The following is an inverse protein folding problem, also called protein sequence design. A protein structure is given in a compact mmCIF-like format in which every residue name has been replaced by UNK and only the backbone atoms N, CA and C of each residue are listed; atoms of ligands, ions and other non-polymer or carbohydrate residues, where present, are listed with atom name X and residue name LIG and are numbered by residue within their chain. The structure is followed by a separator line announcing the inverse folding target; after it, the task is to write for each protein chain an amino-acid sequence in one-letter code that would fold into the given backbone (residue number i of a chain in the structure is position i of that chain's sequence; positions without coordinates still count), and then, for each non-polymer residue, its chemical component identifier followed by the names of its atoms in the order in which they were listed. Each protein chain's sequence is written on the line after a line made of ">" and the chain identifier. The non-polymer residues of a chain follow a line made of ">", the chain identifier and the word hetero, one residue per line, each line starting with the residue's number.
data_IF_773605780332
#
_entry.id   IF_773605780332
#
_cell.length_a   1.000
_cell.length_b   1.000
_cell.length_c   1.000
_cell.angle_alpha   90.00
_cell.angle_beta   90.00
_cell.angle_gamma   90.00
#
_symmetry.space_group_name_H-M   'P 1'
#
loop_
_entity.id
_entity.type
_entity.pdbx_description
1 polymer ?
#
# COMPACT_ATOMS: atom_id res chain seq x y z
N UNK A 1 -21.75 10.98 2.57
CA UNK A 1 -21.34 10.09 3.88
C UNK A 1 -19.90 11.08 4.02
N UNK A 2 -19.91 10.78 5.10
CA UNK A 2 -18.38 11.82 5.96
C UNK A 2 -17.59 10.75 6.66
N UNK A 3 -16.14 10.60 6.16
CA UNK A 3 -15.42 10.18 6.78
C UNK A 3 -15.43 9.66 8.97
N UNK A 4 -15.94 10.47 8.83
CA UNK A 4 -15.69 11.19 10.81
C UNK A 4 -17.17 10.52 10.85
N UNK A 5 -18.24 10.44 10.20
CA UNK A 5 -20.03 9.92 10.50
C UNK A 5 -19.13 8.21 10.46
N UNK A 6 -18.69 8.17 9.42
CA UNK A 6 -18.65 6.70 9.19
C UNK A 6 -17.71 5.82 10.36
N UNK A 7 -16.44 6.63 10.57
CA UNK A 7 -16.12 5.93 12.30
C UNK A 7 -16.53 6.16 13.10
N UNK A 8 -17.67 7.57 13.35
CA UNK A 8 -18.51 6.89 14.77
C UNK A 8 -19.56 6.18 15.03
N UNK A 9 -19.67 6.19 13.43
CA UNK A 9 -20.57 4.18 13.55
C UNK A 9 -20.45 3.41 14.20
N UNK A 10 -18.79 2.77 13.70
CA UNK A 10 -17.99 1.76 14.32
C UNK A 10 -16.99 2.20 14.97
N UNK A 11 -17.01 1.25 16.36
CA UNK A 11 -16.04 1.68 17.03
C UNK A 11 -15.13 1.16 17.40
N UNK A 12 -14.74 -0.07 16.43
CA UNK A 12 -13.92 -0.72 16.46
C UNK A 12 -12.52 -0.12 15.27
N UNK A 13 -13.08 0.34 13.92
CA UNK A 13 -12.77 1.08 13.42
C UNK A 13 -12.26 2.96 13.44
N UNK A 14 -12.75 3.00 14.45
CA UNK A 14 -12.51 4.48 15.18
C UNK A 14 -11.58 4.24 15.73
N UNK A 15 -11.38 3.60 17.01
CA UNK A 15 -10.11 2.84 17.83
C UNK A 15 -8.83 2.72 17.23
N UNK A 16 -8.87 1.69 16.16
CA UNK A 16 -8.12 1.27 14.73
C UNK A 16 -7.42 3.05 14.27
N UNK A 17 -8.25 4.49 13.66
CA UNK A 17 -7.74 5.45 13.67
C UNK A 17 -7.06 6.09 14.45
N UNK A 18 -7.65 6.14 15.42
CA UNK A 18 -7.26 6.84 16.45
C UNK A 18 -5.52 5.94 16.98
N UNK A 19 -5.41 4.55 16.72
CA UNK A 19 -4.12 4.14 16.77
C UNK A 19 -3.08 4.80 15.78
N UNK A 20 -3.65 4.47 14.26
CA UNK A 20 -2.86 4.95 13.20
C UNK A 20 -2.16 6.33 13.27
N UNK A 21 -0.75 6.27 12.73
CA UNK A 21 -0.02 7.38 12.52
C UNK A 21 -0.64 8.23 11.53
N UNK A 22 0.22 9.22 12.09
CA UNK A 22 -0.14 10.74 11.02
C UNK A 22 0.09 10.58 9.40
N UNK A 23 0.78 9.43 9.52
CA UNK A 23 1.06 9.47 7.56
C UNK A 23 -0.14 8.25 6.84
N UNK A 24 -0.47 7.56 8.09
CA UNK A 24 -1.59 6.21 7.63
C UNK A 24 -2.59 6.97 7.40
N UNK A 25 -3.51 7.77 8.45
CA UNK A 25 -4.24 8.62 8.68
C UNK A 25 -4.26 9.36 7.27
N UNK A 26 -2.95 10.12 6.92
CA UNK A 26 -3.19 11.20 5.58
C UNK A 26 -3.56 10.02 3.59
N UNK A 27 -2.69 8.86 4.15
CA UNK A 27 -3.26 8.00 3.19
C UNK A 27 -4.29 7.57 2.73
N UNK A 28 -4.83 7.07 3.47
CA UNK A 28 -6.84 6.96 3.72
C UNK A 28 -7.62 8.19 3.56
N UNK A 29 -6.73 9.10 3.43
CA UNK A 29 -7.63 10.34 3.82
C UNK A 29 -7.31 10.59 2.19
N UNK A 30 -6.10 11.09 1.72
CA UNK A 30 -5.55 11.13 0.44
C UNK A 30 -6.21 10.17 -0.27
N UNK A 31 -6.44 8.73 -0.71
CA UNK A 31 -6.91 7.59 -1.20
C UNK A 31 -8.57 7.66 -1.35
N UNK A 32 -9.31 8.51 -0.37
CA UNK A 32 -10.78 8.69 -0.27
C UNK A 32 -10.80 10.05 -1.21
N UNK A 33 -10.38 10.69 -0.76
CA UNK A 33 -10.53 12.08 -1.86
C UNK A 33 -10.03 12.03 -3.28
N UNK A 34 -9.26 11.20 -3.84
CA UNK A 34 -8.88 10.67 -5.12
C UNK A 34 -9.98 10.34 -5.96
N UNK A 35 -11.09 9.69 -5.51
CA UNK A 35 -12.42 9.44 -5.97
C UNK A 35 -13.03 10.80 -6.50
N UNK A 36 -12.85 11.35 -7.76
CA UNK A 36 -13.98 12.11 -8.30
C UNK A 36 -15.04 12.26 -8.22
N UNK A 37 -15.47 10.82 -8.05
CA UNK A 37 -16.96 10.48 -8.18
C UNK A 37 -17.50 10.25 -6.68
N UNK A 38 -18.73 11.34 -6.38
CA UNK A 38 -19.15 10.97 -4.92
C UNK A 38 -19.62 9.83 -4.62
N UNK A 39 -20.24 8.98 -5.77
CA UNK A 39 -20.22 7.23 -5.27
C UNK A 39 -19.37 6.41 -4.65
N UNK A 40 -18.30 6.60 -5.70
CA UNK A 40 -17.34 6.08 -5.35
C UNK A 40 -16.44 6.21 -4.11
N UNK A 41 -16.38 7.46 -4.02
CA UNK A 41 -15.73 8.07 -2.59
C UNK A 41 -16.72 7.61 -1.25
N UNK A 42 -18.13 7.20 -1.05
CA UNK A 42 -18.97 6.94 -0.53
C UNK A 42 -18.85 5.34 0.24
N UNK A 43 -18.51 4.26 -1.26
CA UNK A 43 -17.87 3.02 -1.46
C UNK A 43 -16.33 3.12 -0.48
N UNK A 44 -15.67 3.91 -1.22
CA UNK A 44 -13.93 3.96 -0.78
C UNK A 44 -14.35 4.47 0.94
N UNK A 45 -15.13 5.03 1.65
CA UNK A 45 -15.25 5.20 3.11
C UNK A 45 -15.99 4.20 3.50
N UNK A 46 -16.69 3.53 3.35
CA UNK A 46 -17.48 1.85 3.96
C UNK A 46 -16.53 0.94 3.79
N UNK A 47 -15.66 0.83 2.70
CA UNK A 47 -14.13 0.25 2.52
C UNK A 47 -13.34 0.37 3.57
N UNK A 48 -12.92 1.55 3.78
CA UNK A 48 -11.70 2.34 4.65
C UNK A 48 -12.15 2.12 6.07
N UNK A 49 -13.84 2.00 6.48
CA UNK A 49 -14.14 1.29 7.68
C UNK A 49 -13.73 0.14 7.97
N UNK A 50 -14.05 -0.86 7.20
CA UNK A 50 -13.78 -2.50 7.21
C UNK A 50 -12.73 -2.61 7.11
N UNK A 51 -11.63 -1.85 6.23
CA UNK A 51 -10.43 -2.08 6.24
C UNK A 51 -9.79 -2.19 7.64
N UNK A 52 -10.25 -0.66 8.52
CA UNK A 52 -9.88 -0.40 9.84
C UNK A 52 -10.47 -1.57 10.91
N UNK A 53 -11.04 -2.04 10.83
CA UNK A 53 -12.13 -2.94 11.74
C UNK A 53 -11.32 -4.08 11.83
N UNK A 54 -10.97 -4.59 10.30
CA UNK A 54 -9.91 -5.69 10.01
C UNK A 54 -8.16 -5.54 10.35
N UNK A 55 -8.14 -4.33 11.18
CA UNK A 55 -6.73 -3.91 11.79
C UNK A 55 -5.77 -3.29 10.23
N UNK A 56 -6.08 -3.22 9.50
CA UNK A 56 -5.47 -3.08 8.31
C UNK A 56 -5.41 -1.34 8.00
N UNK A 57 -3.51 -0.82 8.34
CA UNK A 57 -3.94 0.29 8.77
C UNK A 57 -3.42 1.19 7.34
N UNK A 58 -3.44 0.53 6.31
CA UNK A 58 -3.71 1.48 5.20
C UNK A 58 -4.77 0.78 4.14
N UNK A 59 -5.24 1.58 3.20
CA UNK A 59 -5.77 1.18 1.96
C UNK A 59 -5.37 0.15 1.26
N UNK A 60 -6.34 -0.76 0.63
CA UNK A 60 -5.88 -1.72 0.02
C UNK A 60 -5.13 -1.76 -1.70
N UNK A 61 -5.67 -0.96 -1.97
CA UNK A 61 -5.30 -0.30 -3.43
C UNK A 61 -4.29 0.88 -3.79
N UNK A 62 -3.62 1.74 -2.76
CA UNK A 62 -2.44 2.42 -2.55
C UNK A 62 -1.34 1.71 -3.80
N UNK A 63 -1.23 1.25 -4.52
CA UNK A 63 -0.12 0.70 -5.10
C UNK A 63 0.85 1.40 -5.37
N UNK A 64 1.55 1.70 -4.76
CA UNK A 64 3.24 3.04 -4.73
C UNK A 64 4.55 2.23 -5.92
N UNK A 65 3.48 0.69 -6.29
CA UNK A 65 4.38 0.05 -7.48
C UNK A 65 4.50 0.82 -8.94
N UNK A 66 5.99 1.09 -9.16
CA UNK A 66 6.20 1.30 -10.53
C UNK A 66 6.17 0.69 -11.63
N UNK A 67 5.51 1.48 -12.96
CA UNK A 67 5.42 0.03 -13.77
C UNK A 67 6.35 -0.84 -14.40
N UNK A 68 8.01 -0.14 -14.12
CA UNK A 68 9.29 -1.08 -14.13
C UNK A 68 8.79 -2.67 -12.86
N UNK A 69 8.79 -2.32 -11.63
CA UNK A 69 8.41 -2.96 -10.89
C UNK A 69 7.45 -4.20 -11.21
N UNK A 70 6.40 -3.44 -11.74
CA UNK A 70 5.08 -4.38 -12.20
C UNK A 70 5.30 -5.37 -12.95
N UNK A 71 6.37 -4.68 -14.03
CA UNK A 71 7.02 -5.22 -15.23
C UNK A 71 7.82 -6.71 -14.61
N UNK A 72 8.75 -6.18 -14.17
CA UNK A 72 10.07 -7.14 -13.28
C UNK A 72 9.16 -8.20 -12.62
N UNK A 73 8.18 -8.17 -11.56
CA UNK A 73 7.23 -8.73 -10.97
C UNK A 73 6.85 -9.98 -11.53
N UNK A 74 5.68 -9.25 -12.66
CA UNK A 74 5.17 -10.42 -13.64
C UNK A 74 6.00 -11.31 -14.32
N UNK A 75 7.61 -11.13 -14.75
CA UNK A 75 8.26 -11.48 -15.44
C UNK A 75 8.75 -12.91 -14.46
N UNK A 76 8.55 -12.77 -12.94
CA UNK A 76 8.96 -13.56 -12.01
C UNK A 76 8.04 -14.25 -10.94
N UNK A 77 7.43 -15.20 -11.17
CA UNK A 77 6.02 -15.75 -10.64
C UNK A 77 6.53 -16.10 -9.21
N UNK A 78 7.70 -16.34 -8.85
CA UNK A 78 8.44 -16.93 -7.18
C UNK A 78 8.40 -15.25 -7.02
N UNK A 79 8.95 -14.29 -7.19
CA UNK A 79 9.34 -12.99 -6.87
C UNK A 79 8.06 -12.58 -6.67
N UNK A 80 6.76 -12.66 -7.73
CA UNK A 80 5.31 -12.33 -7.26
C UNK A 80 4.61 -12.86 -6.05
N UNK A 81 5.05 -14.30 -6.26
CA UNK A 81 3.91 -14.70 -4.64
C UNK A 81 4.99 -14.23 -3.72
N UNK A 82 5.90 -14.04 -3.51
CA UNK A 82 6.40 -13.35 -2.65
C UNK A 82 6.63 -12.12 -2.05
N UNK A 83 5.98 -11.46 -2.85
CA UNK A 83 5.56 -10.15 -2.82
C UNK A 83 4.30 -9.83 -2.70
N UNK A 84 3.40 -10.89 -3.06
CA UNK A 84 2.23 -10.99 -2.37
C UNK A 84 2.11 -11.55 -1.26
N UNK A 85 2.89 -11.80 -0.67
CA UNK A 85 3.29 -12.35 1.08
C UNK A 85 3.90 -11.56 1.49
N UNK A 86 4.20 -10.76 1.11
CA UNK A 86 4.91 -9.27 1.82
C UNK A 86 4.23 -8.32 2.51
N UNK A 87 4.23 -7.76 3.93
CA UNK A 87 3.56 -6.96 4.74
C UNK A 87 3.43 -5.99 3.88
N UNK A 88 2.42 -4.95 4.25
CA UNK A 88 2.35 -3.17 3.46
C UNK A 88 3.24 -2.50 4.30
N UNK A 89 4.20 -3.18 4.85
CA UNK A 89 5.42 -2.20 5.65
C UNK A 89 6.89 -2.78 4.70
N UNK A 90 6.86 -3.93 4.91
CA UNK A 90 7.76 -4.60 3.94
C UNK A 90 8.01 -4.19 2.30
N UNK A 91 6.91 -3.90 1.93
CA UNK A 91 6.90 -3.51 0.29
C UNK A 91 7.43 -2.29 0.87
N UNK A 92 6.91 -1.44 1.46
CA UNK A 92 7.01 0.21 1.00
C UNK A 92 8.49 0.22 1.46
N UNK A 93 9.14 -0.49 2.34
CA UNK A 93 10.29 -0.56 2.59
C UNK A 93 11.32 -0.53 1.58
N UNK A 94 10.74 -1.72 0.62
CA UNK A 94 11.55 -2.22 -0.65
C UNK A 94 11.35 -1.05 -1.53
N UNK A 95 10.07 -0.52 -1.79
CA UNK A 95 10.09 0.20 -2.49
C UNK A 95 10.67 2.08 -2.61
N UNK A 96 10.81 2.22 -1.19
CA UNK A 96 12.10 3.58 -0.51
C UNK A 96 12.86 3.01 -1.06
N UNK A 97 13.06 1.71 -0.96
CA UNK A 97 14.89 1.52 -0.81
C UNK A 97 15.26 1.86 -2.76
N UNK A 98 14.14 1.10 -3.68
CA UNK A 98 14.53 1.04 -4.87
C UNK A 98 13.73 2.48 -5.40
N UNK A 99 13.34 3.32 -4.82
CA UNK A 99 13.18 4.87 -5.43
C UNK A 99 14.12 5.99 -5.08
N UNK A 100 14.90 5.71 -3.71
CA UNK A 100 16.01 6.48 -3.37
C UNK A 100 17.06 6.60 -4.38
N UNK A 101 17.23 5.85 -5.13
CA UNK A 101 18.00 5.81 -6.84
C UNK A 101 17.62 6.79 -7.46
N UNK A 102 17.76 7.71 -7.57
CA UNK A 102 16.90 9.05 -8.75
C UNK A 102 17.70 8.72 -10.51
N UNK A 103 18.43 8.18 -10.11
CA UNK A 103 19.40 7.40 -11.09
C UNK A 103 18.45 6.44 -11.87
N UNK A 104 18.24 7.07 -13.63
CA UNK A 104 16.78 5.94 -13.98
C UNK A 104 17.48 4.46 -14.07
N UNK A 105 18.64 4.20 -14.58
CA UNK A 105 19.90 2.76 -14.67
C UNK A 105 19.92 2.18 -13.48
N UNK A 106 20.21 2.94 -12.53
CA UNK A 106 20.07 2.52 -11.24
C UNK A 106 19.14 2.52 -10.56
N UNK A 107 17.70 2.73 -10.42
CA UNK A 107 16.75 2.26 -10.14
C UNK A 107 16.36 1.41 -10.90
N UNK A 108 16.37 0.92 -12.15
CA UNK A 108 16.13 -0.40 -12.73
C UNK A 108 17.06 -1.41 -12.30
N UNK A 109 18.37 -1.28 -11.97
CA UNK A 109 18.91 -2.03 -11.28
C UNK A 109 18.89 -2.78 -9.81
N UNK A 110 18.35 -1.75 -9.06
CA UNK A 110 17.21 -1.67 -7.51
C UNK A 110 16.28 -2.61 -8.05
N UNK A 111 15.61 -2.14 -8.74
CA UNK A 111 14.15 -3.32 -9.10
C UNK A 111 14.70 -4.67 -9.43
N UNK A 112 15.47 -5.07 -10.44
CA UNK A 112 15.77 -6.41 -10.77
C UNK A 112 16.42 -7.07 -9.74
N UNK A 113 16.96 -6.32 -9.00
CA UNK A 113 17.77 -7.16 -7.50
C UNK A 113 16.54 -7.29 -6.63
N UNK A 114 15.88 -6.51 -6.50
CA UNK A 114 14.09 -6.50 -5.54
C UNK A 114 14.15 -8.03 -6.06
N UNK A 115 13.82 -7.96 -7.35
CA UNK A 115 12.89 -9.30 -7.59
C UNK A 115 13.76 -10.14 -7.68
N UNK A 116 15.13 -10.73 -7.98
CA UNK A 116 15.76 -11.49 -7.54
C UNK A 116 16.41 -11.57 -6.18
N UNK A 117 16.22 -11.02 -4.92
CA UNK A 117 16.28 -11.04 -3.49
C UNK A 117 14.84 -11.69 -3.29
N UNK A 118 13.70 -11.37 -3.71
CA UNK A 118 12.22 -11.87 -3.71
C UNK A 118 12.08 -13.26 -3.99
N UNK A 119 12.35 -13.54 -4.95
CA UNK A 119 12.86 -15.14 -5.46
C UNK A 119 13.46 -15.90 -4.67
N UNK A 120 14.05 -15.27 -4.00
CA UNK A 120 15.41 -16.13 -3.11
C UNK A 120 15.02 -16.38 -1.82
N UNK A 121 13.71 -15.68 -1.55
CA UNK A 121 12.95 -15.61 -0.40
C UNK A 121 13.57 -14.53 0.54
N UNK A 122 14.55 -13.68 0.21
CA UNK A 122 14.78 -12.57 0.98
C UNK A 122 14.16 -11.15 0.81
N UNK A 123 13.94 -11.01 2.04
CA UNK A 123 12.50 -9.75 1.95
C UNK A 123 13.27 -7.98 2.46
N UNK A 124 14.43 -8.28 2.39
CA UNK A 124 14.72 -6.83 2.61
C UNK A 124 16.61 -6.53 2.26
N UNK A 125 16.67 -5.48 1.60
CA UNK A 125 17.98 -5.71 0.81
C UNK A 125 19.60 -5.65 1.81
#
# INVERSE_FOLDING_TARGET
>A
MDLRKALAAIPNAKAQWCDLTPIARRDFISWIESAKQLETRRRRIERACSMLAAGKRRPCCYSIVSLDLHVALKASPKAKAQWSDLTSIERRDLISWMDSAKEPEKHKRRIEKACAMLATGKRCP
#
